data_IF_380901301575
#
_entry.id   IF_380901301575
#
_cell.length_a   1.000
_cell.length_b   1.000
_cell.length_c   1.000
_cell.angle_alpha   90.00
_cell.angle_beta   90.00
_cell.angle_gamma   90.00
#
_symmetry.space_group_name_H-M   'P 1'
#
loop_
_entity.id
_entity.type
_entity.pdbx_description
1 polymer ?
#
# COMPACT_ATOMS: atom_id res chain seq x y z
N UNK A 1 0.92 -19.91 -22.64
CA UNK A 1 1.78 -20.40 -21.95
C UNK A 1 1.69 -20.06 -20.55
N UNK A 2 1.94 -21.10 -19.82
CA UNK A 2 2.21 -20.66 -18.32
C UNK A 2 3.08 -20.43 -17.50
N UNK A 3 3.49 -18.82 -17.00
CA UNK A 3 4.41 -18.63 -16.08
C UNK A 3 4.36 -19.40 -14.68
N UNK A 4 5.01 -19.98 -13.97
CA UNK A 4 5.37 -21.25 -13.48
C UNK A 4 5.83 -19.57 -12.26
N UNK A 5 4.82 -19.11 -11.47
CA UNK A 5 5.28 -18.30 -10.36
C UNK A 5 6.09 -19.15 -9.21
N UNK A 6 7.21 -19.63 -9.11
CA UNK A 6 7.13 -20.36 -7.85
C UNK A 6 8.41 -20.06 -6.97
N UNK A 7 7.87 -18.71 -5.71
CA UNK A 7 9.08 -18.45 -5.20
C UNK A 7 8.80 -19.38 -4.39
N UNK A 8 10.16 -20.06 -4.42
CA UNK A 8 10.55 -21.41 -3.21
C UNK A 8 10.71 -20.40 -2.43
N UNK A 9 9.37 -20.59 -1.29
CA UNK A 9 9.67 -20.29 0.80
C UNK A 9 7.77 -19.78 0.71
N UNK A 10 7.15 -19.83 1.66
CA UNK A 10 5.57 -20.02 1.67
C UNK A 10 5.53 -18.36 2.77
N UNK A 11 5.79 -17.48 1.96
CA UNK A 11 6.11 -15.95 2.52
C UNK A 11 5.77 -15.41 0.96
N UNK A 12 5.04 -14.36 1.28
CA UNK A 12 4.20 -13.66 0.42
C UNK A 12 5.57 -12.59 0.06
N UNK A 13 5.60 -12.40 -1.56
CA UNK A 13 7.02 -11.74 -1.88
C UNK A 13 6.44 -10.29 -1.98
N UNK A 14 7.35 -9.27 -2.12
CA UNK A 14 7.37 -7.89 -1.41
C UNK A 14 7.06 -7.34 -2.76
N UNK A 15 7.61 -7.72 -4.24
CA UNK A 15 7.71 -7.15 -5.33
C UNK A 15 7.31 -8.56 -6.70
N UNK A 16 7.81 -7.90 -7.60
CA UNK A 16 7.45 -8.84 -8.65
C UNK A 16 8.72 -9.28 -9.68
N UNK A 17 9.47 -10.67 -9.65
CA UNK A 17 10.45 -10.13 -10.18
C UNK A 17 11.10 -10.14 -11.63
N UNK A 18 9.85 -10.29 -12.06
CA UNK A 18 9.76 -10.18 -13.65
C UNK A 18 9.37 -8.61 -14.31
N UNK A 19 8.98 -7.87 -13.43
CA UNK A 19 8.82 -6.57 -13.95
C UNK A 19 9.39 -5.45 -12.82
N UNK A 20 10.07 -5.98 -11.79
CA UNK A 20 10.91 -4.82 -10.87
C UNK A 20 9.85 -4.35 -10.43
N UNK A 21 8.31 -4.65 -10.07
CA UNK A 21 7.56 -4.06 -9.69
C UNK A 21 6.73 -4.48 -7.86
N UNK A 22 6.40 -2.75 -7.22
CA UNK A 22 6.07 -3.59 -5.81
C UNK A 22 4.69 -3.94 -5.88
N UNK A 23 4.39 -5.08 -5.31
CA UNK A 23 3.24 -6.01 -4.96
C UNK A 23 2.15 -5.13 -3.73
N UNK A 24 2.94 -4.29 -3.11
CA UNK A 24 2.22 -4.28 -1.83
C UNK A 24 0.76 -3.44 -2.06
N UNK A 25 0.48 -2.83 -2.94
CA UNK A 25 -0.41 -2.08 -3.17
C UNK A 25 -1.70 -3.08 -3.80
N UNK A 26 -1.20 -4.13 -4.17
CA UNK A 26 -2.13 -4.94 -4.75
C UNK A 26 -2.40 -6.20 -3.69
N UNK A 27 -1.74 -6.15 -2.58
CA UNK A 27 -2.11 -7.33 -1.27
C UNK A 27 -3.02 -6.11 -0.68
N UNK A 28 -2.79 -5.02 -0.38
CA UNK A 28 -3.71 -3.68 -0.03
C UNK A 28 -5.26 -3.70 -0.42
N UNK A 29 -5.23 -4.19 -1.87
CA UNK A 29 -6.60 -4.05 -2.47
C UNK A 29 -7.26 -5.04 -2.40
N UNK A 30 -6.82 -6.64 -1.77
CA UNK A 30 -7.57 -7.34 -1.18
C UNK A 30 -7.66 -7.75 0.18
N UNK A 31 -7.30 -6.58 0.78
CA UNK A 31 -7.41 -7.04 2.51
C UNK A 31 -9.17 -6.82 3.06
N UNK A 32 -9.54 -7.58 3.45
CA UNK A 32 -10.86 -7.16 3.72
C UNK A 32 -11.33 -5.63 4.17
N UNK A 33 -10.39 -5.50 5.29
CA UNK A 33 -10.30 -4.29 5.90
C UNK A 33 -10.67 -2.72 4.75
N UNK A 34 -9.81 -2.99 3.29
CA UNK A 34 -9.90 -2.29 2.59
C UNK A 34 -11.47 -2.07 1.44
N UNK A 35 -11.42 -3.54 1.20
CA UNK A 35 -12.84 -3.75 0.48
C UNK A 35 -13.70 -3.45 0.96
N UNK A 36 -14.30 -3.54 2.62
CA UNK A 36 -15.29 -3.17 3.16
C UNK A 36 -15.25 -1.63 3.12
N UNK A 37 -14.37 -0.77 3.72
CA UNK A 37 -14.22 0.60 3.71
C UNK A 37 -14.08 1.53 2.60
N UNK A 38 -14.45 0.42 1.05
CA UNK A 38 -14.24 1.22 -0.39
C UNK A 38 -15.73 1.33 -0.85
N UNK A 39 -16.61 -0.39 0.08
CA UNK A 39 -17.59 -0.51 -0.79
C UNK A 39 -18.95 0.45 -1.14
N UNK A 40 -18.83 1.08 -0.36
CA UNK A 40 -19.59 2.14 -0.96
C UNK A 40 -19.60 3.54 -1.83
N UNK A 41 -17.93 3.39 -1.98
CA UNK A 41 -17.32 4.49 -2.83
C UNK A 41 -17.11 5.44 -1.50
N UNK A 42 -16.75 5.66 -0.67
CA UNK A 42 -16.65 6.91 0.15
C UNK A 42 -15.93 6.56 1.04
N UNK A 43 -14.78 6.20 1.41
CA UNK A 43 -14.27 5.89 2.91
C UNK A 43 -14.57 7.20 3.90
N UNK A 44 -14.92 7.20 5.02
CA UNK A 44 -15.32 8.04 6.29
C UNK A 44 -14.43 8.16 7.21
N UNK A 45 -14.22 9.38 8.12
CA UNK A 45 -13.04 9.83 9.42
C UNK A 45 -13.57 8.07 10.08
N UNK A 46 -14.06 7.54 10.27
CA UNK A 46 -14.00 6.18 10.87
C UNK A 46 -13.69 5.49 10.49
N UNK A 47 -13.55 5.25 9.51
CA UNK A 47 -12.89 3.70 8.38
C UNK A 47 -11.75 4.10 8.23
N UNK A 48 -11.38 5.23 8.72
CA UNK A 48 -9.60 6.36 8.43
C UNK A 48 -9.04 5.69 9.80
N UNK A 49 -9.73 6.07 10.91
CA UNK A 49 -9.21 5.68 12.31
C UNK A 49 -9.07 4.54 12.65
N UNK A 50 -10.28 3.58 12.09
CA UNK A 50 -9.96 2.03 12.26
C UNK A 50 -8.66 1.91 11.63
N UNK A 51 -8.33 2.23 10.15
CA UNK A 51 -7.33 1.49 9.57
C UNK A 51 -5.87 1.77 10.38
N UNK A 52 -5.83 3.11 10.68
CA UNK A 52 -4.84 3.80 11.42
C UNK A 52 -4.41 3.18 12.50
N UNK A 53 -5.87 2.46 13.51
CA UNK A 53 -5.52 2.17 14.76
C UNK A 53 -4.63 0.36 14.64
N UNK A 54 -5.65 -0.23 13.35
CA UNK A 54 -4.96 -1.40 13.02
C UNK A 54 -3.27 -1.11 12.64
N UNK A 55 -3.01 -0.45 11.88
CA UNK A 55 -1.73 -0.29 11.00
C UNK A 55 -0.55 0.04 12.17
N UNK A 56 -1.33 1.14 13.67
CA UNK A 56 -0.43 1.27 15.07
C UNK A 56 -0.13 -0.19 15.83
N UNK A 57 -1.20 -0.69 15.64
CA UNK A 57 -1.22 -2.26 16.60
C UNK A 57 0.05 -3.09 16.17
N UNK A 58 -0.27 -3.62 14.72
CA UNK A 58 0.87 -4.24 13.77
C UNK A 58 2.44 -3.34 14.07
N UNK A 59 2.66 -2.29 13.72
CA UNK A 59 3.65 -1.46 14.10
C UNK A 59 4.38 -1.77 15.46
N UNK A 60 3.71 -2.06 16.32
CA UNK A 60 4.19 -2.02 18.15
C UNK A 60 4.51 -3.30 18.31
N UNK A 61 3.49 -4.68 17.66
CA UNK A 61 4.15 -6.20 17.48
C UNK A 61 5.12 -6.06 17.01
N UNK A 62 5.31 -5.22 15.73
CA UNK A 62 6.69 -5.64 14.67
C UNK A 62 7.89 -5.24 14.84
N UNK A 63 7.45 -4.03 15.56
CA UNK A 63 8.82 -3.07 15.83
C UNK A 63 10.07 -3.48 16.71
N UNK A 64 9.52 -4.30 18.06
CA UNK A 64 10.68 -4.79 19.01
C UNK A 64 11.48 -6.37 18.20
N UNK A 65 10.39 -6.85 17.24
CA UNK A 65 10.81 -7.98 16.88
C UNK A 65 12.18 -8.11 15.78
N UNK A 66 12.30 -6.59 15.29
CA UNK A 66 13.37 -6.44 14.59
C UNK A 66 14.53 -6.04 15.15
N UNK A 67 15.96 -6.96 14.71
CA UNK A 67 17.60 -6.26 15.02
C UNK A 67 17.33 -4.70 14.83
N UNK A 68 18.68 -3.89 15.30
CA UNK A 68 18.42 -2.47 15.18
C UNK A 68 18.89 -1.99 13.67
N UNK A 69 19.58 -3.31 12.80
CA UNK A 69 20.02 -3.00 11.46
C UNK A 69 19.10 -3.65 10.42
N UNK A 70 17.80 -4.25 11.01
CA UNK A 70 16.92 -4.48 10.64
C UNK A 70 16.01 -3.80 10.20
N UNK A 71 15.56 -2.85 11.77
CA UNK A 71 14.52 -1.94 11.85
C UNK A 71 14.54 -0.75 11.08
N UNK A 72 16.06 -0.14 11.10
CA UNK A 72 16.61 0.37 10.03
C UNK A 72 15.79 0.82 8.50
N UNK A 73 16.53 -0.57 8.32
CA UNK A 73 16.01 -1.07 6.48
C UNK A 73 14.68 -1.06 6.48
N UNK A 74 13.82 -1.60 7.17
CA UNK A 74 11.87 -1.89 7.39
C UNK A 74 11.35 -0.42 7.47
N UNK A 75 11.99 0.66 8.09
CA UNK A 75 11.91 1.64 8.36
C UNK A 75 11.73 2.78 7.36
N UNK A 76 13.10 2.47 6.77
CA UNK A 76 13.44 3.11 5.44
C UNK A 76 12.52 2.79 4.23
N UNK A 77 12.22 1.19 4.00
CA UNK A 77 11.52 0.87 2.94
C UNK A 77 9.79 0.90 3.23
N UNK A 78 9.77 1.44 4.61
CA UNK A 78 7.98 1.77 4.94
C UNK A 78 7.79 3.34 4.55
N UNK A 79 8.88 3.73 4.31
CA UNK A 79 8.64 5.47 3.88
C UNK A 79 8.84 5.62 2.97
N UNK A 80 9.68 4.62 1.71
CA UNK A 80 9.80 4.73 0.96
C UNK A 80 8.03 4.32 0.04
N UNK A 81 7.67 3.52 0.53
CA UNK A 81 6.45 2.41 0.08
C UNK A 81 5.27 3.59 0.19
N UNK A 82 5.14 4.56 1.33
CA UNK A 82 4.27 5.73 1.48
C UNK A 82 4.63 6.50 0.84
N UNK A 83 5.74 6.90 0.80
CA UNK A 83 6.29 8.04 -0.35
C UNK A 83 5.80 7.93 -1.74
N UNK A 84 5.86 6.59 -2.23
CA UNK A 84 5.71 5.78 -3.77
C UNK A 84 4.15 6.00 -3.77
N UNK A 85 3.02 6.19 -2.74
CA UNK A 85 1.90 5.81 -2.53
C UNK A 85 1.17 6.92 -2.48
N UNK A 86 2.01 8.07 -1.93
CA UNK A 86 1.46 9.51 -2.14
C UNK A 86 2.06 9.64 -3.53
N UNK A 87 2.57 9.87 -4.22
CA UNK A 87 2.96 10.30 -5.23
C UNK A 87 2.46 9.63 -6.66
N UNK A 88 1.88 8.12 -6.45
CA UNK A 88 0.67 7.79 -7.35
C UNK A 88 -0.81 8.09 -7.03
N UNK A 89 -0.67 8.46 -5.95
CA UNK A 89 -2.23 9.03 -5.50
C UNK A 89 -2.28 10.89 -6.15
N UNK A 90 -1.23 11.43 -5.83
CA UNK A 90 -1.17 12.87 -6.51
C UNK A 90 -1.21 12.51 -7.84
N UNK A 91 -0.46 11.75 -8.27
CA UNK A 91 -0.56 11.75 -9.87
C UNK A 91 -1.76 11.83 -10.57
N UNK A 92 -2.64 10.75 -9.99
CA UNK A 92 -3.48 9.77 -10.36
C UNK A 92 -4.67 11.23 -10.42
N UNK A 93 -4.73 11.72 -9.19
CA UNK A 93 -5.85 12.79 -9.12
C UNK A 93 -5.39 14.30 -9.56
N UNK A 94 -3.89 14.78 -10.20
CA UNK A 94 -3.95 14.92 -11.23
C UNK A 94 -4.05 15.01 -12.43
N UNK A 95 -4.39 13.94 -13.06
CA UNK A 95 -4.85 13.22 -14.50
C UNK A 95 -5.93 13.34 -14.62
N UNK A 96 -7.03 13.27 -12.90
CA UNK A 96 -8.75 13.46 -12.98
C UNK A 96 -8.97 14.54 -13.02
N UNK A 97 -8.23 15.81 -12.75
CA UNK A 97 -8.59 16.95 -13.23
C UNK A 97 -9.25 17.42 -14.18
N UNK A 98 -10.78 17.65 -14.87
CA UNK A 98 -10.61 18.49 -16.53
C UNK A 98 -10.09 19.80 -16.72
N UNK A 99 -9.44 19.63 -17.76
CA UNK A 99 -8.96 20.84 -18.21
C UNK A 99 -10.23 21.85 -18.86
N UNK A 100 -11.49 21.48 -18.36
CA UNK A 100 -12.50 22.38 -19.06
C UNK A 100 -12.17 24.13 -18.12
N UNK A 101 -11.79 24.83 -19.16
CA UNK A 101 -12.00 26.39 -19.30
C UNK A 101 -13.25 26.57 -19.13
N UNK A 102 -14.12 27.11 -18.12
CA UNK A 102 -15.23 27.41 -18.62
C UNK A 102 -14.98 28.89 -19.68
N UNK A 103 -15.65 28.77 -20.38
CA UNK A 103 -15.81 30.13 -21.39
C UNK A 103 -17.44 30.04 -21.80
N UNK A 104 -18.06 30.48 -20.39
CA UNK A 104 -19.35 31.56 -20.91
C UNK A 104 -19.65 32.54 -21.18
#
# INVERSE_FOLDING_TARGET
MMAKNQTATGKTPWFDESTDTPMLSEYARKLDSFCDAVADGRVTTRELEEQEERLVSLMREVEPLLSPEAHEKVTRLLCEVTAYDLMQALHMAGKARPKTVFRG
#
